data_IF_419016880769
#
_entry.id   IF_419016880769
#
_cell.length_a   1.000
_cell.length_b   1.000
_cell.length_c   1.000
_cell.angle_alpha   90.00
_cell.angle_beta   90.00
_cell.angle_gamma   90.00
#
_symmetry.space_group_name_H-M   'P 1'
#
loop_
_entity.id
_entity.type
_entity.pdbx_description
1 polymer ?
#
# COMPACT_ATOMS: atom_id res chain seq x y z
N UNK A 1 36.44 -4.71 31.55
CA UNK A 1 36.41 -3.77 30.61
C UNK A 1 34.99 -3.41 29.98
N UNK A 2 33.91 -2.85 29.99
CA UNK A 2 32.99 -2.36 29.09
C UNK A 2 33.89 -1.40 28.23
N UNK A 3 33.48 -1.78 27.16
CA UNK A 3 33.83 -1.07 26.23
C UNK A 3 32.81 -0.03 25.78
N UNK A 4 33.44 1.44 25.65
CA UNK A 4 32.75 2.07 25.38
C UNK A 4 33.07 3.17 24.34
N UNK A 5 32.24 3.27 23.16
CA UNK A 5 32.51 3.63 22.21
C UNK A 5 32.62 5.23 22.37
N UNK A 6 34.10 5.70 21.52
CA UNK A 6 34.23 7.05 21.82
C UNK A 6 33.45 7.92 20.47
N UNK A 7 33.02 6.86 19.62
CA UNK A 7 31.94 7.92 18.13
C UNK A 7 31.47 8.73 18.54
N UNK A 8 30.67 9.89 18.78
CA UNK A 8 29.87 10.51 18.52
C UNK A 8 28.83 9.98 17.85
N UNK A 9 27.45 10.11 17.94
CA UNK A 9 26.65 9.56 17.44
C UNK A 9 25.80 10.68 16.90
N UNK A 10 25.89 11.77 17.81
CA UNK A 10 24.48 12.82 18.00
C UNK A 10 23.87 13.31 16.21
N UNK A 11 24.94 13.71 15.69
CA UNK A 11 24.17 13.53 14.38
C UNK A 11 23.43 12.86 13.65
N UNK A 12 23.72 11.16 14.22
CA UNK A 12 22.85 9.80 13.64
C UNK A 12 21.31 10.16 14.56
N UNK A 13 21.62 10.28 15.74
CA UNK A 13 20.53 10.66 16.76
C UNK A 13 19.31 11.85 15.61
N UNK A 14 19.71 12.97 15.91
CA UNK A 14 19.66 13.65 15.11
C UNK A 14 18.94 13.64 14.01
N UNK A 15 19.15 12.43 12.72
CA UNK A 15 18.52 12.04 11.85
C UNK A 15 17.42 11.33 11.80
N UNK A 16 17.16 10.45 13.28
CA UNK A 16 16.31 9.41 13.50
C UNK A 16 15.26 9.88 14.14
N UNK A 17 15.59 10.78 15.26
CA UNK A 17 14.44 11.75 15.23
C UNK A 17 13.57 12.68 14.84
N UNK A 18 14.06 13.55 13.35
CA UNK A 18 13.39 13.96 12.57
C UNK A 18 12.38 12.94 11.74
N UNK A 19 13.68 11.32 11.51
CA UNK A 19 12.55 10.67 10.48
C UNK A 19 11.45 10.23 11.58
N UNK A 20 11.44 10.06 12.50
CA UNK A 20 10.58 9.05 13.23
C UNK A 20 9.46 10.32 13.85
N UNK A 21 9.40 11.47 13.55
CA UNK A 21 8.49 12.74 13.75
C UNK A 21 7.93 12.27 12.25
N UNK A 22 8.27 12.74 11.11
CA UNK A 22 7.88 12.73 9.71
C UNK A 22 7.21 10.81 9.55
N UNK A 23 7.58 10.10 10.01
CA UNK A 23 7.40 8.71 9.33
C UNK A 23 7.33 7.72 10.61
N UNK A 24 6.66 8.21 11.68
CA UNK A 24 6.13 7.66 12.72
C UNK A 24 5.77 5.51 12.82
N UNK A 25 4.93 5.41 11.76
CA UNK A 25 5.05 4.06 11.81
C UNK A 25 5.94 3.07 10.49
N UNK A 26 6.98 3.99 10.72
CA UNK A 26 7.98 3.14 9.87
C UNK A 26 9.05 2.27 10.61
N UNK A 27 9.45 1.09 10.11
CA UNK A 27 10.48 0.24 11.06
C UNK A 27 12.01 0.81 10.60
N UNK A 28 12.83 -0.05 11.32
CA UNK A 28 14.34 0.28 11.38
C UNK A 28 14.93 0.12 9.76
N UNK A 29 14.55 -0.87 8.93
CA UNK A 29 14.87 -0.40 7.75
C UNK A 29 14.27 0.61 6.85
N UNK A 30 13.43 0.66 6.75
CA UNK A 30 13.03 1.87 6.07
C UNK A 30 13.72 3.15 6.37
N UNK A 31 13.83 3.19 8.12
CA UNK A 31 14.88 4.48 8.34
C UNK A 31 16.37 4.42 7.60
N UNK A 32 16.77 3.21 7.68
CA UNK A 32 17.95 2.90 7.04
C UNK A 32 18.22 2.92 5.70
N UNK A 33 16.91 2.44 4.98
CA UNK A 33 17.70 2.80 3.64
C UNK A 33 17.19 4.32 3.33
N UNK A 34 16.22 5.47 3.89
CA UNK A 34 15.90 6.57 4.05
C UNK A 34 17.26 7.86 4.17
N UNK A 35 18.08 7.43 5.13
CA UNK A 35 19.37 7.72 5.42
C UNK A 35 20.14 7.51 4.26
N UNK A 36 20.48 6.43 3.50
CA UNK A 36 20.76 6.26 2.34
C UNK A 36 20.62 7.28 1.73
N UNK A 37 19.45 6.80 0.93
CA UNK A 37 19.08 7.67 0.13
C UNK A 37 19.02 9.33 -0.12
N UNK A 38 19.22 9.68 1.45
CA UNK A 38 20.07 10.90 1.64
C UNK A 38 21.74 11.23 1.60
N UNK A 39 22.43 10.01 1.37
CA UNK A 39 23.76 9.95 1.32
C UNK A 39 24.43 9.73 2.55
N UNK A 40 23.49 9.70 3.55
CA UNK A 40 23.93 9.06 5.02
C UNK A 40 24.52 7.84 4.85
N UNK A 41 25.80 7.40 4.79
CA UNK A 41 26.78 5.74 4.86
C UNK A 41 26.63 5.75 6.39
N UNK A 42 25.92 5.05 7.08
CA UNK A 42 25.68 4.43 8.20
C UNK A 42 25.78 2.43 8.59
N UNK A 43 26.57 2.28 9.80
CA UNK A 43 26.52 0.83 9.41
C UNK A 43 25.52 0.29 10.16
N UNK A 44 24.51 -0.46 9.65
CA UNK A 44 23.03 -1.08 10.11
C UNK A 44 23.63 -1.64 11.87
N UNK A 45 24.24 -2.09 12.07
CA UNK A 45 24.41 -2.50 13.57
C UNK A 45 24.93 -1.67 14.39
N UNK A 46 25.43 -0.02 13.66
CA UNK A 46 25.38 0.83 14.66
C UNK A 46 24.52 1.99 14.59
N UNK A 47 23.44 2.01 13.51
CA UNK A 47 22.14 2.63 13.58
C UNK A 47 21.24 2.11 14.28
N UNK A 48 21.70 0.28 14.33
CA UNK A 48 20.39 -0.53 15.31
C UNK A 48 20.27 0.06 16.59
N UNK A 49 21.64 -0.25 17.20
CA UNK A 49 21.50 0.14 18.38
C UNK A 49 21.14 1.63 19.10
N UNK A 50 21.44 2.42 18.11
CA UNK A 50 21.04 3.93 18.22
C UNK A 50 19.34 4.14 18.61
N UNK A 51 19.23 3.89 16.88
CA UNK A 51 17.41 3.21 16.84
C UNK A 51 16.82 2.50 18.44
N UNK A 52 17.09 1.45 18.97
CA UNK A 52 16.49 0.74 19.97
C UNK A 52 17.09 1.72 21.21
N UNK A 53 18.55 2.42 21.72
CA UNK A 53 18.32 3.43 22.49
C UNK A 53 16.89 4.63 22.82
N UNK A 54 16.86 5.24 21.36
CA UNK A 54 15.92 6.17 21.52
C UNK A 54 14.12 5.43 21.82
N UNK A 55 14.55 4.01 21.89
CA UNK A 55 12.99 3.45 22.11
C UNK A 55 11.89 3.71 20.86
N UNK A 56 12.65 3.73 19.59
CA UNK A 56 11.72 3.54 18.31
C UNK A 56 11.05 2.58 17.69
N UNK A 57 11.60 0.99 18.19
CA UNK A 57 11.16 0.01 18.01
C UNK A 57 8.76 0.48 17.98
N UNK A 58 8.84 -0.38 16.60
CA UNK A 58 7.30 0.06 16.99
C UNK A 58 6.45 -1.11 17.50
N UNK A 59 5.62 -1.18 18.65
CA UNK A 59 4.99 -1.83 18.98
C UNK A 59 4.35 -3.04 18.40
N UNK A 60 5.07 -4.87 18.25
CA UNK A 60 4.33 -5.55 17.60
C UNK A 60 3.16 -6.06 18.27
N UNK A 61 2.22 -6.33 18.16
CA UNK A 61 1.21 -7.05 18.30
C UNK A 61 1.59 -8.30 18.08
N UNK A 62 1.73 -9.08 19.03
CA UNK A 62 2.01 -10.95 19.06
C UNK A 62 1.17 -11.48 18.81
N UNK A 63 1.64 -11.83 17.60
CA UNK A 63 0.21 -13.12 16.96
C UNK A 63 0.45 -14.31 17.15
N UNK A 64 -1.06 -15.14 17.36
CA UNK A 64 -0.83 -15.92 17.79
C UNK A 64 -0.67 -16.81 16.23
N UNK A 65 -0.03 -17.91 16.61
CA UNK A 65 0.34 -18.87 15.34
C UNK A 65 -0.84 -19.75 15.54
N UNK A 66 -1.21 -19.40 14.50
CA UNK A 66 -2.35 -19.98 13.69
C UNK A 66 -1.99 -21.04 13.17
N UNK A 67 -2.89 -22.71 12.66
CA UNK A 67 -2.64 -23.37 12.56
C UNK A 67 -1.89 -23.11 10.96
N UNK A 68 -0.91 -24.02 10.02
CA UNK A 68 -0.80 -23.52 8.80
C UNK A 68 -2.04 -24.01 7.98
N UNK A 69 -2.56 -22.77 7.17
CA UNK A 69 -3.26 -23.05 6.54
C UNK A 69 -2.59 -23.25 4.89
N UNK A 70 -3.39 -24.53 4.04
CA UNK A 70 -3.07 -24.88 3.15
C UNK A 70 -2.79 -23.36 2.02
N UNK A 71 -1.92 -23.17 1.69
CA UNK A 71 -1.64 -22.01 0.82
C UNK A 71 -1.68 -22.72 -0.86
N UNK A 72 -2.45 -21.68 -1.46
CA UNK A 72 -3.11 -22.39 -3.11
C UNK A 72 -1.71 -20.70 -2.97
N UNK A 73 -0.85 -21.66 -4.24
CA UNK A 73 0.19 -20.33 -5.22
C UNK A 73 -0.62 -19.81 -5.64
N UNK A 74 -1.05 -18.32 -5.72
CA UNK A 74 -0.92 -17.47 -6.52
C UNK A 74 -0.52 -17.66 -7.96
N UNK A 75 -0.73 -17.65 -9.01
CA UNK A 75 0.02 -17.10 -10.13
C UNK A 75 0.80 -16.02 -10.05
N UNK A 76 2.29 -16.22 -10.18
CA UNK A 76 3.04 -15.00 -9.95
C UNK A 76 2.96 -14.61 -11.54
N UNK A 77 2.86 -13.18 -12.04
CA UNK A 77 2.66 -12.58 -13.16
C UNK A 77 4.11 -12.56 -13.58
N UNK A 78 4.73 -12.77 -14.99
CA UNK A 78 6.03 -13.05 -15.19
C UNK A 78 6.06 -11.80 -16.08
N UNK A 79 5.07 -10.82 -16.17
CA UNK A 79 5.56 -9.39 -16.84
C UNK A 79 4.71 -8.34 -16.86
N UNK A 80 5.07 -7.47 -16.67
CA UNK A 80 4.23 -5.95 -16.49
C UNK A 80 2.82 -6.08 -17.24
N UNK A 81 1.91 -5.81 -16.74
CA UNK A 81 1.05 -5.52 -17.52
C UNK A 81 -0.50 -7.10 -17.73
N UNK A 82 0.32 -8.11 -17.23
CA UNK A 82 -0.28 -9.62 -17.10
C UNK A 82 -1.60 -9.54 -16.03
N UNK A 83 -1.33 -9.38 -14.92
CA UNK A 83 -2.50 -9.12 -13.65
C UNK A 83 -2.57 -7.56 -13.08
N UNK A 84 -3.63 -7.13 -12.93
CA UNK A 84 -4.23 -5.86 -11.88
C UNK A 84 -4.38 -6.56 -10.50
N UNK A 85 -4.21 -6.04 -9.89
CA UNK A 85 -5.08 -6.33 -8.55
C UNK A 85 -5.66 -4.93 -8.33
N UNK A 86 -7.41 -4.74 -7.84
CA UNK A 86 -7.80 -4.35 -7.71
C UNK A 86 -8.86 -4.08 -6.24
N UNK A 87 -8.92 -3.02 -5.71
CA UNK A 87 -9.65 -2.84 -4.13
C UNK A 87 -10.12 -1.91 -3.91
N UNK A 88 -10.90 -1.58 -3.04
CA UNK A 88 -11.61 -0.45 -2.32
C UNK A 88 -10.97 -0.05 -1.18
N UNK A 89 -10.76 0.97 -0.37
CA UNK A 89 -10.52 1.27 0.97
C UNK A 89 -11.79 2.60 0.95
N UNK A 90 -12.32 2.43 2.54
CA UNK A 90 -13.20 3.68 3.22
C UNK A 90 -12.54 4.31 4.16
N UNK A 91 -12.89 5.89 3.98
CA UNK A 91 -12.10 6.81 5.02
C UNK A 91 -13.23 7.69 4.90
N UNK A 92 -12.70 9.04 6.19
CA UNK A 92 -13.72 9.83 6.59
C UNK A 92 -12.98 11.06 6.42
N UNK A 93 -13.67 12.15 5.70
CA UNK A 93 -13.10 13.66 6.31
C UNK A 93 -12.96 14.00 7.64
N UNK A 94 -12.30 15.40 7.80
CA UNK A 94 -12.50 15.94 9.11
C UNK A 94 -14.18 16.30 9.87
N UNK A 95 -14.76 16.37 8.72
CA UNK A 95 -16.12 16.75 8.96
C UNK A 95 -16.90 15.72 9.15
N UNK A 96 -16.38 14.39 9.09
CA UNK A 96 -17.32 12.97 9.14
C UNK A 96 -17.74 12.96 7.81
N UNK A 97 -17.53 13.43 6.69
CA UNK A 97 -18.18 13.03 5.01
C UNK A 97 -16.76 11.65 5.28
N UNK A 98 -17.64 10.81 4.41
CA UNK A 98 -16.78 9.24 3.92
C UNK A 98 -16.60 9.85 2.91
N UNK A 99 -15.39 9.43 2.33
CA UNK A 99 -14.81 8.98 0.83
C UNK A 99 -14.76 7.66 0.92
N UNK A 100 -14.32 7.58 -0.05
CA UNK A 100 -13.71 5.68 -0.94
C UNK A 100 -12.69 6.29 -2.09
N UNK A 101 -11.48 5.47 -1.58
CA UNK A 101 -10.12 5.38 -2.98
C UNK A 101 -10.59 3.64 -3.44
N UNK A 102 -10.25 3.63 -4.78
CA UNK A 102 -10.25 2.93 -5.71
C UNK A 102 -8.58 2.79 -6.29
N UNK A 103 -8.10 1.63 -5.68
CA UNK A 103 -6.76 1.18 -5.59
C UNK A 103 -6.31 0.10 -7.19
N UNK A 104 -5.70 0.58 -7.87
CA UNK A 104 -4.74 -0.46 -8.82
C UNK A 104 -3.61 -0.31 -8.70
N UNK A 105 -3.25 -1.52 -8.87
CA UNK A 105 -1.55 -2.08 -8.68
C UNK A 105 -1.32 -3.25 -9.69
N UNK A 106 -0.14 -3.11 -10.38
CA UNK A 106 0.44 -4.08 -11.05
C UNK A 106 0.85 -5.33 -10.31
N UNK A 107 0.58 -6.76 -10.33
CA UNK A 107 1.12 -7.77 -9.50
C UNK A 107 2.33 -8.13 -9.93
N UNK A 108 2.60 -7.95 -10.48
CA UNK A 108 4.24 -8.53 -11.27
C UNK A 108 5.40 -7.03 -10.55
N UNK A 109 5.26 -5.99 -10.81
CA UNK A 109 6.33 -5.08 -9.97
C UNK A 109 5.34 -4.69 -9.03
N UNK A 110 4.29 -4.59 -8.49
CA UNK A 110 3.69 -4.04 -7.34
C UNK A 110 3.84 -2.77 -7.41
N UNK A 111 3.53 -1.93 -8.28
CA UNK A 111 3.63 -0.29 -8.89
C UNK A 111 2.34 -0.70 -8.82
N UNK A 112 1.89 0.80 -7.86
CA UNK A 112 0.42 1.35 -8.33
C UNK A 112 0.12 1.73 -9.19
N UNK A 113 -0.70 1.70 -9.85
CA UNK A 113 -0.84 2.20 -11.27
C UNK A 113 -2.26 3.68 -11.27
N UNK A 114 -2.66 3.57 -10.56
CA UNK A 114 -4.09 4.66 -10.29
C UNK A 114 -4.20 4.42 -8.65
N UNK A 115 -4.75 5.52 -7.83
CA UNK A 115 -5.80 5.81 -6.74
C UNK A 115 -6.79 6.64 -7.43
N UNK A 116 -7.74 6.35 -7.19
CA UNK A 116 -8.84 7.46 -7.17
C UNK A 116 -9.74 7.73 -6.15
N UNK A 117 -10.01 8.99 -5.98
CA UNK A 117 -10.67 9.25 -4.46
C UNK A 117 -11.83 10.27 -4.83
N UNK A 118 -12.85 9.77 -4.84
CA UNK A 118 -14.24 10.55 -4.52
C UNK A 118 -15.24 9.66 -3.38
N UNK A 119 -16.00 10.76 -3.00
CA UNK A 119 -17.45 10.67 -2.57
C UNK A 119 -18.05 9.56 -2.64
N UNK A 120 -18.71 9.32 -3.96
CA UNK A 120 -18.69 7.58 -4.61
C UNK A 120 -18.42 6.75 -5.63
N UNK A 121 -17.80 5.87 -5.36
CA UNK A 121 -16.85 4.97 -6.97
C UNK A 121 -18.01 4.03 -7.56
N UNK A 122 -18.99 4.30 -8.14
CA UNK A 122 -19.81 3.58 -9.18
C UNK A 122 -18.84 2.92 -10.14
N UNK A 123 -19.77 1.52 -10.58
CA UNK A 123 -19.03 0.85 -11.74
C UNK A 123 -18.63 1.24 -12.66
N UNK A 124 -19.66 2.84 -13.06
CA UNK A 124 -19.21 3.30 -14.12
C UNK A 124 -17.40 3.92 -14.30
N UNK A 125 -17.49 4.63 -12.81
CA UNK A 125 -16.37 5.01 -13.16
C UNK A 125 -15.16 4.20 -12.80
N UNK A 126 -15.17 3.22 -12.13
CA UNK A 126 -14.33 2.15 -11.93
C UNK A 126 -13.81 1.82 -13.75
N UNK A 127 -15.39 1.31 -15.03
CA UNK A 127 -14.87 0.94 -15.99
C UNK A 127 -13.58 2.44 -16.65
N UNK A 128 -13.95 3.46 -16.04
CA UNK A 128 -13.30 4.56 -16.60
C UNK A 128 -12.08 4.72 -16.07
N UNK A 129 -11.97 4.42 -15.12
CA UNK A 129 -10.36 4.49 -14.30
C UNK A 129 -9.26 3.38 -15.13
N UNK A 130 -10.21 2.12 -15.02
CA UNK A 130 -9.90 0.72 -16.29
C UNK A 130 -8.94 1.28 -17.77
N UNK A 131 -10.33 1.95 -18.09
CA UNK A 131 -10.09 2.17 -19.77
C UNK A 131 -8.99 3.32 -19.88
N UNK A 132 -8.59 4.16 -18.90
CA UNK A 132 -7.28 5.48 -19.23
C UNK A 132 -6.12 4.18 -18.45
N UNK A 133 -6.30 3.70 -17.73
CA UNK A 133 -4.68 2.50 -17.22
C UNK A 133 -4.86 2.00 -18.63
N UNK A 134 -5.73 1.01 -19.65
CA UNK A 134 -5.82 0.53 -20.72
C UNK A 134 -4.71 1.37 -21.54
N UNK A 135 -5.33 2.59 -21.51
CA UNK A 135 -4.61 3.31 -22.96
C UNK A 135 -3.23 3.64 -22.42
N UNK A 136 -2.85 4.02 -20.87
CA UNK A 136 -1.90 3.93 -20.73
C UNK A 136 -0.64 3.21 -20.36
N UNK A 137 -0.98 1.79 -19.79
CA UNK A 137 -0.13 0.77 -19.76
C UNK A 137 -0.45 -0.32 -20.51
N UNK A 138 -1.39 -0.73 -21.51
CA UNK A 138 -1.55 -1.48 -21.95
C UNK A 138 -3.01 -2.51 -21.41
N UNK A 139 -3.63 -3.49 -22.12
CA UNK A 139 -5.06 -4.29 -21.59
C UNK A 139 -4.05 -5.40 -20.74
N UNK A 140 -4.35 -5.25 -19.36
CA UNK A 140 -3.82 -6.49 -18.96
C UNK A 140 -4.91 -7.98 -19.36
N UNK A 141 -4.44 -9.15 -18.99
CA UNK A 141 -5.07 -9.96 -18.88
C UNK A 141 -6.11 -10.38 -18.23
N UNK A 142 -5.49 -10.19 -17.18
CA UNK A 142 -6.54 -10.36 -15.99
C UNK A 142 -6.74 -9.39 -14.92
N UNK A 143 -7.80 -9.09 -14.08
CA UNK A 143 -7.67 -8.49 -13.01
C UNK A 143 -8.44 -9.02 -11.88
N UNK A 144 -7.97 -9.04 -10.63
CA UNK A 144 -8.19 -9.30 -9.72
C UNK A 144 -8.93 -8.88 -8.79
N UNK A 145 -9.72 -9.11 -8.25
CA UNK A 145 -10.51 -7.88 -7.13
C UNK A 145 -11.56 -9.42 -6.01
N UNK A 146 -12.39 -8.29 -5.23
CA UNK A 146 -13.42 -9.19 -4.12
C UNK A 146 -14.43 -9.36 -4.78
N UNK A 147 -15.53 -9.64 -4.53
CA UNK A 147 -16.76 -10.12 -4.86
C UNK A 147 -17.71 -8.54 -4.67
N UNK A 148 -17.15 -7.27 -4.16
CA UNK A 148 -17.67 -5.84 -4.07
C UNK A 148 -18.88 -6.08 -5.22
N UNK A 149 -20.04 -5.15 -5.01
CA UNK A 149 -21.61 -4.72 -5.72
C UNK A 149 -20.99 -4.31 -6.65
N UNK A 150 -20.04 -3.22 -7.02
CA UNK A 150 -19.51 -2.57 -7.96
C UNK A 150 -18.57 -3.42 -9.24
N UNK A 151 -17.89 -4.61 -8.78
CA UNK A 151 -17.42 -5.73 -9.44
C UNK A 151 -18.22 -6.88 -10.03
N UNK A 152 -19.09 -7.01 -9.14
CA UNK A 152 -20.21 -8.05 -9.80
C UNK A 152 -21.05 -7.85 -10.37
N UNK A 153 -21.69 -5.96 -11.02
CA UNK A 153 -22.45 -5.54 -11.61
C UNK A 153 -22.41 -5.73 -13.17
N UNK A 154 -23.79 -6.19 -13.69
CA UNK A 154 -24.02 -6.27 -15.04
C UNK A 154 -23.00 -5.40 -16.17
N UNK A 155 -22.73 -4.35 -15.48
CA UNK A 155 -21.74 -3.46 -16.54
C UNK A 155 -20.58 -3.61 -16.54
N UNK A 156 -19.95 -3.82 -15.33
CA UNK A 156 -18.56 -4.14 -15.39
C UNK A 156 -18.09 -5.27 -15.82
N UNK A 157 -19.22 -6.44 -15.84
CA UNK A 157 -19.37 -8.12 -16.36
C UNK A 157 -19.56 -7.96 -18.05
N UNK A 158 -20.23 -6.97 -18.18
CA UNK A 158 -20.26 -6.84 -19.87
C UNK A 158 -18.90 -5.93 -20.18
N UNK A 159 -18.43 -5.16 -19.67
CA UNK A 159 -17.13 -4.53 -20.47
C UNK A 159 -16.17 -5.27 -19.87
N UNK A 160 -15.93 -5.98 -19.36
CA UNK A 160 -14.28 -7.26 -19.30
C UNK A 160 -14.89 -8.39 -20.21
N UNK A 161 -16.12 -8.41 -20.52
CA UNK A 161 -16.03 -9.47 -21.96
C UNK A 161 -16.02 -8.26 -23.30
N UNK A 162 -16.32 -7.37 -22.98
CA UNK A 162 -16.12 -6.49 -24.25
C UNK A 162 -14.85 -6.42 -24.88
N UNK A 163 -14.05 -6.79 -23.53
CA UNK A 163 -12.40 -6.21 -23.53
C UNK A 163 -11.25 -7.76 -23.98
N UNK A 164 -12.32 -8.45 -23.76
CA UNK A 164 -11.40 -9.80 -23.38
C UNK A 164 -10.78 -9.85 -22.04
N UNK A 165 -11.19 -9.47 -21.24
CA UNK A 165 -10.14 -9.48 -19.65
C UNK A 165 -10.96 -10.44 -18.94
N UNK A 166 -9.82 -11.10 -18.23
CA UNK A 166 -10.72 -12.29 -17.57
C UNK A 166 -10.79 -11.56 -15.56
N UNK A 167 -11.83 -11.23 -15.10
CA UNK A 167 -12.15 -10.99 -13.79
C UNK A 167 -12.33 -11.95 -13.03
N UNK A 168 -10.91 -11.93 -12.08
CA UNK A 168 -10.40 -13.17 -11.15
C UNK A 168 -11.16 -12.50 -10.05
N UNK A 169 -12.73 -13.05 -9.26
CA UNK A 169 -13.08 -13.13 -7.94
C UNK A 169 -12.32 -13.93 -7.13
N UNK A 170 -12.21 -12.99 -6.03
CA UNK A 170 -11.34 -13.69 -5.01
C UNK A 170 -12.59 -14.91 -4.02
N UNK A 171 -12.08 -15.73 -3.92
CA UNK A 171 -12.94 -16.91 -2.78
C UNK A 171 -13.34 -16.40 -1.45
N UNK A 172 -14.42 -16.59 -1.14
CA UNK A 172 -14.71 -16.30 0.30
C UNK A 172 -14.02 -16.40 1.42
N UNK A 173 -13.14 -15.81 2.00
CA UNK A 173 -12.72 -16.41 3.47
C UNK A 173 -11.27 -16.86 2.96
N UNK A 174 -10.17 -16.49 1.38
CA UNK A 174 -9.48 -16.19 0.75
C UNK A 174 -9.16 -15.22 1.04
N UNK A 175 -8.19 -14.06 1.54
CA UNK A 175 -7.98 -12.52 1.37
C UNK A 175 -6.52 -12.82 0.68
N UNK A 176 -6.00 -13.90 1.05
CA UNK A 176 -4.36 -14.15 0.59
C UNK A 176 -4.23 -13.92 -1.19
N UNK A 177 -5.15 -14.34 -1.95
CA UNK A 177 -5.72 -14.77 -2.99
C UNK A 177 -6.14 -12.90 -3.62
N UNK A 178 -6.17 -11.70 -2.98
CA UNK A 178 -5.78 -10.50 -3.17
C UNK A 178 -4.55 -9.68 -2.54
N UNK A 179 -3.78 -10.64 -1.87
CA UNK A 179 -2.62 -9.98 -1.05
C UNK A 179 -1.59 -8.68 -1.03
N UNK A 180 -1.54 -8.68 -2.41
CA UNK A 180 -0.48 -7.67 -3.21
C UNK A 180 -1.26 -6.53 -2.42
N UNK A 181 -3.01 -5.97 -3.49
CA UNK A 181 -3.40 -4.63 -3.10
C UNK A 181 -3.62 -4.22 -1.62
N UNK A 182 -4.29 -5.71 -0.78
CA UNK A 182 -4.52 -5.84 0.64
C UNK A 182 -2.91 -5.20 1.22
N UNK A 183 -1.92 -5.03 0.94
CA UNK A 183 -0.40 -5.06 1.15
C UNK A 183 -0.25 -3.85 0.97
N UNK A 184 -0.78 -3.33 0.41
CA UNK A 184 -0.46 -1.73 -0.07
C UNK A 184 -1.57 -0.93 0.14
N UNK A 185 -3.07 -1.21 0.28
CA UNK A 185 -3.59 -0.90 1.37
C UNK A 185 -3.14 -0.43 2.74
N UNK A 186 -2.34 -1.49 3.49
CA UNK A 186 -2.35 -1.50 4.53
C UNK A 186 -1.35 -0.10 4.83
N UNK A 187 -0.50 -0.24 3.65
CA UNK A 187 0.74 0.67 3.72
C UNK A 187 0.45 2.11 3.46
N UNK A 188 -0.78 2.73 2.51
CA UNK A 188 -1.35 3.83 2.01
C UNK A 188 -2.21 4.00 3.53
N UNK A 189 -2.83 3.26 3.87
CA UNK A 189 -3.50 3.70 5.31
C UNK A 189 -2.74 4.28 6.42
N UNK A 190 -1.76 3.57 6.99
CA UNK A 190 -0.63 4.31 7.84
C UNK A 190 0.23 4.86 7.32
N UNK A 191 0.31 5.20 6.13
CA UNK A 191 1.69 6.21 5.32
C UNK A 191 0.67 7.56 4.95
N UNK A 192 -0.41 7.65 4.76
CA UNK A 192 -1.60 8.60 3.87
C UNK A 192 -2.49 8.83 5.08
N UNK A 193 -3.39 7.89 5.08
CA UNK A 193 -4.84 7.83 5.47
C UNK A 193 -5.33 8.20 7.05
N UNK A 194 -4.42 7.71 7.82
CA UNK A 194 -3.61 7.57 9.29
C UNK A 194 -2.94 8.73 9.69
N UNK A 195 -2.22 9.07 8.95
CA UNK A 195 -0.99 9.79 9.31
C UNK A 195 -1.48 11.31 9.22
N UNK A 196 -2.42 11.82 8.26
CA UNK A 196 -2.89 12.93 8.03
C UNK A 196 -4.33 12.86 8.33
N UNK A 197 -5.18 14.56 8.65
CA UNK A 197 -6.17 15.32 9.11
C UNK A 197 -6.97 15.27 7.46
N UNK A 198 -7.53 15.36 6.94
CA UNK A 198 -8.14 15.76 5.62
C UNK A 198 -9.41 16.84 5.75
N UNK A 199 -9.77 17.63 5.09
CA UNK A 199 -10.28 18.61 5.48
C UNK A 199 -11.55 18.45 3.95
N UNK A 200 -11.16 18.12 3.23
CA UNK A 200 -11.43 17.42 1.59
C UNK A 200 -10.71 16.79 0.41
N UNK A 201 -11.56 16.27 -0.12
CA UNK A 201 -10.94 15.56 -1.24
C UNK A 201 -9.87 15.88 -2.18
N UNK A 202 -9.52 17.49 -1.98
CA UNK A 202 -8.42 17.19 -3.23
C UNK A 202 -7.33 17.45 -2.07
N UNK A 203 -6.96 17.77 -1.00
CA UNK A 203 -6.31 17.57 0.04
C UNK A 203 -5.74 15.92 0.23
N UNK A 204 -6.61 15.17 -0.01
CA UNK A 204 -6.49 13.60 -0.58
C UNK A 204 -5.89 12.90 -1.13
N UNK A 205 -6.32 13.82 -2.60
CA UNK A 205 -5.56 13.93 -3.80
C UNK A 205 -4.02 14.00 -3.57
N UNK A 206 -3.89 15.19 -3.65
CA UNK A 206 -2.51 15.75 -3.38
C UNK A 206 -1.49 14.76 -2.85
N UNK A 207 -1.97 14.67 -1.25
CA UNK A 207 -0.98 14.12 -0.49
C UNK A 207 -1.09 12.42 -1.37
N UNK A 208 -2.08 11.69 -1.83
CA UNK A 208 -2.00 10.54 -2.29
C UNK A 208 -1.22 10.44 -3.51
N UNK A 209 -0.71 11.47 -4.62
CA UNK A 209 -0.08 11.50 -5.65
C UNK A 209 1.24 11.70 -5.65
N UNK A 210 1.99 12.08 -4.33
CA UNK A 210 2.86 12.98 -3.74
C UNK A 210 3.94 11.79 -3.68
#
# INVERSE_FOLDING_TARGET
MHYRSIKDDSAIIKHLEDLAEDHSLEGFWKYYHRLRNQGIVVNHKRLHRIYKDLKLPLRRKVKKRLPPREKETQEVPEHFTQTWSIDFMTDVLSNGTKFRSFNVIDDFNREVLFIEIDYSLKSSRVIWVLRHLINRFGKPQKIRMDNGPEFISKLTQSWSKANEIEFQYIQPGKPSQNAYVERFNRSFRGHVLDAYSFDNLNQVREISDA
#
